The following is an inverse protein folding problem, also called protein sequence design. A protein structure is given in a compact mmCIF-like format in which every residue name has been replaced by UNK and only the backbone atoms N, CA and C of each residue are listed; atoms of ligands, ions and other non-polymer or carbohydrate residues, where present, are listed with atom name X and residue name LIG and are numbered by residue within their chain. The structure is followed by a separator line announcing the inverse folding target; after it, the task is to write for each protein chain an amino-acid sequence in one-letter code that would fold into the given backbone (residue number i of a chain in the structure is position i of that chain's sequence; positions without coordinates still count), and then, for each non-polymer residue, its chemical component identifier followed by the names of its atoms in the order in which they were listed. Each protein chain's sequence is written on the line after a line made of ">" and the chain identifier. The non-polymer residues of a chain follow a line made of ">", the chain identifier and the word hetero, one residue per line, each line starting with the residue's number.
data_IF_262054142772
#
_entry.id   IF_262054142772
#
_cell.length_a   1.000
_cell.length_b   1.000
_cell.length_c   1.000
_cell.angle_alpha   90.00
_cell.angle_beta   90.00
_cell.angle_gamma   90.00
#
_symmetry.space_group_name_H-M   'P 1'
#
loop_
_entity.id
_entity.type
_entity.pdbx_description
1 polymer ?
#
# COMPACT_ATOMS: atom_id res chain seq x y z
N UNK A 1 -21.29 19.77 3.60
CA UNK A 1 -20.65 20.64 4.23
C UNK A 1 -20.16 21.11 5.12
N UNK A 2 -20.09 19.80 6.30
CA UNK A 2 -19.12 19.90 7.04
C UNK A 2 -17.54 19.66 6.45
N UNK A 3 -17.45 18.31 5.74
CA UNK A 3 -16.24 18.37 5.26
C UNK A 3 -15.91 19.40 4.81
N UNK A 4 -16.17 20.78 4.50
CA UNK A 4 -15.74 21.68 3.55
C UNK A 4 -15.05 22.58 5.33
N UNK A 5 -15.26 23.02 5.96
CA UNK A 5 -15.02 23.73 7.25
C UNK A 5 -13.74 22.98 8.21
N UNK A 6 -13.58 21.70 8.08
CA UNK A 6 -12.87 20.38 8.11
C UNK A 6 -11.57 21.11 7.23
N UNK A 7 -12.12 20.31 5.80
CA UNK A 7 -10.63 20.60 5.01
C UNK A 7 -9.96 22.36 4.81
N UNK A 8 -10.64 23.14 5.12
CA UNK A 8 -10.27 24.52 5.59
C UNK A 8 -10.03 24.73 6.61
N UNK A 9 -10.32 24.20 7.65
CA UNK A 9 -9.51 24.34 9.08
C UNK A 9 -8.09 23.36 9.18
N UNK A 10 -7.61 22.25 8.33
CA UNK A 10 -6.87 21.48 8.10
C UNK A 10 -5.44 22.26 7.01
N UNK A 11 -6.25 23.24 6.20
CA UNK A 11 -5.34 24.18 5.38
C UNK A 11 -4.84 25.03 6.14
N UNK A 12 -5.48 25.90 6.72
CA UNK A 12 -4.94 27.36 7.79
C UNK A 12 -4.06 26.34 8.72
N UNK A 13 -4.50 25.20 9.45
CA UNK A 13 -3.23 24.60 9.77
C UNK A 13 -2.22 24.03 9.61
N UNK A 14 -1.96 23.64 8.73
CA UNK A 14 -1.02 23.31 7.59
C UNK A 14 -0.26 24.62 7.02
N UNK A 15 -0.81 25.80 6.48
CA UNK A 15 -0.29 27.03 6.35
C UNK A 15 0.41 27.60 7.51
N UNK A 16 -0.23 27.64 8.75
CA UNK A 16 0.45 28.34 9.83
C UNK A 16 1.57 27.44 10.05
N UNK A 17 1.50 25.88 10.16
CA UNK A 17 2.64 24.97 10.19
C UNK A 17 4.52 25.63 9.50
N UNK A 18 3.57 25.34 8.21
CA UNK A 18 4.81 26.11 6.97
C UNK A 18 5.13 27.41 7.39
N UNK A 19 4.34 28.29 7.66
CA UNK A 19 5.21 30.06 7.73
C UNK A 19 5.89 29.80 9.65
N UNK A 20 5.72 28.82 10.57
CA UNK A 20 6.31 28.85 11.66
C UNK A 20 7.53 28.01 11.24
N UNK A 21 7.43 27.20 10.45
CA UNK A 21 8.57 26.35 10.24
C UNK A 21 9.26 26.76 8.89
N UNK A 22 9.68 28.29 9.08
CA UNK A 22 10.52 28.74 7.30
C UNK A 22 12.01 28.90 8.21
N UNK A 23 12.10 28.63 9.43
CA UNK A 23 13.36 28.81 9.49
C UNK A 23 14.25 27.39 8.99
N UNK A 24 15.35 27.72 8.12
CA UNK A 24 16.33 26.88 7.35
C UNK A 24 16.33 26.09 8.41
N UNK A 25 16.54 24.36 8.11
CA UNK A 25 16.96 23.25 8.74
C UNK A 25 18.13 22.89 7.74
N UNK A 26 19.21 22.33 8.18
CA UNK A 26 20.34 21.86 7.43
C UNK A 26 20.15 19.93 7.45
N UNK A 27 20.07 19.12 6.49
CA UNK A 27 19.75 17.82 6.53
C UNK A 27 21.37 17.41 5.65
N UNK A 28 21.55 16.59 6.34
CA UNK A 28 22.38 15.73 6.06
C UNK A 28 22.35 14.19 5.56
N UNK A 29 22.53 13.63 4.70
CA UNK A 29 22.09 12.46 3.92
C UNK A 29 23.03 11.62 3.14
N UNK A 30 23.93 10.85 3.99
CA UNK A 30 24.90 10.09 3.55
C UNK A 30 25.88 11.08 2.93
N UNK A 31 26.31 11.34 1.84
CA UNK A 31 27.48 12.29 1.33
C UNK A 31 26.60 13.90 1.25
N UNK A 32 25.28 14.22 1.35
CA UNK A 32 24.94 15.16 0.97
C UNK A 32 24.73 15.87 2.32
N UNK A 33 24.84 17.12 1.79
CA UNK A 33 24.22 18.40 3.03
C UNK A 33 23.37 19.24 1.87
N UNK A 34 21.94 19.46 2.08
CA UNK A 34 21.16 20.73 1.90
C UNK A 34 20.46 21.03 2.93
N UNK A 35 20.52 22.49 2.64
CA UNK A 35 19.07 23.41 3.69
C UNK A 35 18.07 23.66 2.95
N UNK A 36 16.77 23.68 3.78
CA UNK A 36 15.87 23.66 3.64
C UNK A 36 14.79 23.17 4.34
N UNK A 37 13.28 23.74 4.32
CA UNK A 37 12.69 23.81 5.65
C UNK A 37 11.83 22.01 6.24
N UNK A 38 12.09 22.25 7.59
CA UNK A 38 11.83 20.77 7.98
C UNK A 38 10.27 19.80 7.38
N UNK A 39 9.48 21.13 7.27
CA UNK A 39 7.91 20.77 6.68
C UNK A 39 8.29 20.09 4.98
N UNK A 40 9.31 20.44 4.13
CA UNK A 40 9.62 19.98 2.95
C UNK A 40 10.00 18.65 3.05
N UNK A 41 10.96 18.41 4.25
CA UNK A 41 11.72 17.39 4.58
C UNK A 41 10.67 16.25 5.21
N UNK A 42 9.75 16.74 5.86
CA UNK A 42 8.40 15.66 6.71
C UNK A 42 7.73 15.24 5.13
N UNK A 43 7.05 16.13 4.55
CA UNK A 43 6.25 16.10 3.47
C UNK A 43 6.86 15.22 2.36
N UNK A 44 8.52 15.46 1.82
CA UNK A 44 9.16 14.97 0.48
C UNK A 44 9.37 13.11 1.21
N UNK A 45 9.93 13.00 2.91
CA UNK A 45 10.35 11.47 3.06
C UNK A 45 8.74 10.60 3.42
N UNK A 46 7.92 11.75 3.47
CA UNK A 46 6.21 10.94 3.61
C UNK A 46 5.74 10.23 2.23
N UNK A 47 6.22 11.53 1.39
CA UNK A 47 5.78 10.90 -0.08
C UNK A 47 5.93 10.39 -1.10
N UNK A 48 7.75 10.26 -0.50
CA UNK A 48 8.39 8.72 -0.60
C UNK A 48 7.95 7.45 -0.36
N UNK A 49 8.17 7.32 1.27
CA UNK A 49 7.63 6.44 1.96
C UNK A 49 6.54 5.86 1.63
N UNK A 50 5.66 6.85 1.11
CA UNK A 50 4.05 6.03 0.62
C UNK A 50 4.18 5.22 -1.14
N UNK A 51 4.63 6.52 -1.67
CA UNK A 51 5.15 5.85 -2.98
C UNK A 51 5.47 4.70 -2.93
N UNK A 52 6.75 4.12 -2.02
CA UNK A 52 7.77 2.96 -2.03
C UNK A 52 6.50 1.75 -1.37
N UNK A 53 5.87 2.07 -0.39
CA UNK A 53 4.98 1.19 0.31
C UNK A 53 4.11 0.86 -0.76
N UNK A 54 3.25 2.20 -1.84
CA UNK A 54 2.45 1.51 -2.80
C UNK A 54 3.45 0.88 -4.03
N UNK A 55 4.47 1.06 -4.74
CA UNK A 55 5.05 0.18 -5.54
C UNK A 55 5.23 -1.26 -4.99
N UNK A 56 5.49 -1.25 -3.67
CA UNK A 56 5.76 -2.79 -2.72
C UNK A 56 4.73 -3.76 -3.20
N UNK A 57 3.63 -2.86 -2.39
CA UNK A 57 1.83 -3.64 -2.76
C UNK A 57 1.92 -4.01 -3.68
N UNK A 58 1.92 -3.72 -5.00
CA UNK A 58 1.80 -3.95 -6.27
C UNK A 58 2.48 -5.40 -6.59
N UNK A 59 4.03 -5.47 -5.96
CA UNK A 59 4.46 -6.96 -6.21
C UNK A 59 3.74 -7.82 -5.04
N UNK A 60 3.19 -7.65 -4.11
CA UNK A 60 2.75 -8.78 -2.81
C UNK A 60 1.42 -8.84 -3.40
N UNK A 61 0.37 -8.06 -4.25
CA UNK A 61 -0.97 -8.10 -4.91
C UNK A 61 -0.45 -8.96 -6.26
N UNK A 62 0.68 -9.06 -6.57
CA UNK A 62 0.50 -9.73 -8.13
C UNK A 62 0.82 -11.43 -7.29
N UNK A 63 1.90 -11.01 -6.53
CA UNK A 63 1.81 -13.18 -5.92
C UNK A 63 0.75 -13.62 -5.73
N UNK A 64 -0.13 -12.55 -4.86
CA UNK A 64 -1.38 -13.38 -4.14
C UNK A 64 -2.42 -13.44 -4.91
N UNK A 65 -2.10 -12.90 -6.45
CA UNK A 65 -3.06 -13.31 -7.40
C UNK A 65 -2.77 -14.55 -8.15
N UNK A 66 -1.38 -14.64 -8.23
CA UNK A 66 -0.83 -15.89 -8.87
C UNK A 66 -0.93 -16.97 -7.54
N UNK A 67 -0.93 -17.06 -6.50
CA UNK A 67 -1.20 -18.04 -5.35
C UNK A 67 -2.82 -18.46 -5.84
N UNK A 68 -3.71 -17.36 -5.70
CA UNK A 68 -4.77 -17.69 -5.40
C UNK A 68 -5.51 -18.80 -6.81
N UNK A 69 -5.03 -17.93 -8.09
CA UNK A 69 -5.12 -18.95 -9.19
C UNK A 69 -5.21 -20.33 -9.14
N UNK A 70 -3.39 -20.58 -8.68
CA UNK A 70 -3.22 -21.54 -8.91
C UNK A 70 -3.67 -22.96 -7.84
N UNK A 71 -4.11 -21.87 -6.54
CA UNK A 71 -5.28 -22.70 -5.26
C UNK A 71 -6.28 -23.16 -5.77
N UNK A 72 -7.47 -22.06 -6.62
CA UNK A 72 -8.50 -22.34 -7.58
C UNK A 72 -8.29 -23.52 -8.68
N UNK A 73 -7.41 -23.97 -9.41
CA UNK A 73 -6.77 -24.90 -10.30
C UNK A 73 -6.66 -26.41 -9.63
N UNK A 74 -6.13 -26.31 -8.26
CA UNK A 74 -6.31 -27.07 -7.63
C UNK A 74 -7.30 -27.67 -7.07
N UNK A 75 -7.96 -26.97 -6.09
CA UNK A 75 -9.96 -27.09 -5.97
C UNK A 75 -10.96 -27.48 -6.86
N UNK A 76 -10.40 -27.02 -8.36
CA UNK A 76 -11.19 -27.79 -9.66
C UNK A 76 -11.13 -29.57 -9.38
N UNK A 77 -9.99 -29.37 -9.43
CA UNK A 77 -9.12 -30.47 -9.64
C UNK A 77 -9.13 -31.68 -9.02
N UNK A 78 -9.66 -31.45 -7.31
CA UNK A 78 -10.03 -32.03 -6.38
C UNK A 78 -11.49 -32.39 -6.76
N UNK A 79 -12.22 -31.26 -6.44
CA UNK A 79 -13.41 -31.42 -7.28
C UNK A 79 -14.00 -32.68 -8.14
N UNK A 80 -13.05 -32.53 -9.17
CA UNK A 80 -13.04 -33.30 -10.58
C UNK A 80 -12.43 -34.93 -9.74
N UNK A 81 -11.72 -35.02 -8.86
CA UNK A 81 -11.56 -36.28 -8.21
C UNK A 81 -12.35 -36.94 -7.38
N UNK A 82 -13.03 -36.07 -7.01
CA UNK A 82 -14.03 -36.49 -5.38
C UNK A 82 -15.10 -36.70 -6.30
N UNK A 83 -15.76 -36.32 -7.71
CA UNK A 83 -17.00 -36.75 -7.95
C UNK A 83 -16.25 -38.04 -8.96
N UNK A 84 -15.08 -38.59 -9.08
CA UNK A 84 -15.02 -39.60 -10.39
C UNK A 84 -14.69 -40.88 -9.05
N UNK A 85 -14.87 -40.37 -7.22
CA UNK A 85 -14.51 -41.57 -6.59
C UNK A 85 -15.66 -42.22 -6.36
N UNK A 86 -16.86 -41.17 -6.28
CA UNK A 86 -18.41 -40.90 -5.78
C UNK A 86 -19.03 -42.24 -6.62
N UNK A 87 -18.67 -41.75 -8.08
CA UNK A 87 -18.87 -42.60 -9.09
C UNK A 87 -18.19 -43.91 -8.96
N UNK A 88 -17.11 -44.30 -8.65
CA UNK A 88 -16.64 -45.49 -8.48
C UNK A 88 -17.48 -46.61 -7.58
N UNK A 89 -17.42 -45.75 -6.17
CA UNK A 89 -18.24 -46.40 -4.91
C UNK A 89 -19.25 -46.35 -5.41
N UNK A 90 -20.11 -45.75 -6.16
CA UNK A 90 -21.80 -46.10 -6.35
C UNK A 90 -21.77 -46.99 -7.60
N UNK A 91 -21.07 -47.58 -8.67
CA UNK A 91 -21.00 -47.99 -9.41
C UNK A 91 -20.56 -49.79 -9.01
N UNK A 92 -19.68 -50.05 -7.69
CA UNK A 92 -19.45 -51.19 -7.12
C UNK A 92 -20.61 -51.76 -6.75
N UNK A 93 -20.28 -53.05 -7.02
CA UNK A 93 -21.54 -54.17 -6.42
C UNK A 93 -22.11 -54.17 -5.02
#
# INVERSE_FOLDING_TARGET
>A
MTSLFVALGLAILIAVFALQNTFPVTVQFLFWEHETSLVLVILSSTAIGAALSALASLGTRWRHTRETRALLATLEEERKRIAALERRVRDMP
#
